data_IF_617482621566
#
_entry.id   IF_617482621566
#
_cell.length_a   1.000
_cell.length_b   1.000
_cell.length_c   1.000
_cell.angle_alpha   90.00
_cell.angle_beta   90.00
_cell.angle_gamma   90.00
#
_symmetry.space_group_name_H-M   'P 1'
#
loop_
_entity.id
_entity.type
_entity.pdbx_description
1 polymer ?
#
# COMPACT_ATOMS: atom_id res chain seq x y z
N UNK A 1 9.06 10.20 -3.88
CA UNK A 1 8.83 10.78 -3.07
C UNK A 1 7.75 11.93 -3.33
N UNK A 2 6.40 11.75 -2.86
CA UNK A 2 5.31 13.10 -3.62
C UNK A 2 5.35 13.69 -2.21
N UNK A 3 5.59 14.55 -3.16
CA UNK A 3 5.09 16.63 -2.08
C UNK A 3 4.03 16.61 -1.78
N UNK A 4 3.10 15.14 -2.16
CA UNK A 4 1.54 15.55 -1.58
C UNK A 4 1.49 15.37 -0.10
N UNK A 5 0.55 16.71 1.28
CA UNK A 5 0.31 16.35 2.52
C UNK A 5 -1.27 15.86 2.52
N UNK A 6 -1.50 15.10 3.64
CA UNK A 6 -3.27 15.25 4.12
C UNK A 6 -2.75 15.78 5.43
N UNK A 7 -3.52 16.66 5.40
CA UNK A 7 -4.18 17.56 6.70
C UNK A 7 -5.39 16.54 7.58
N UNK A 8 -4.95 16.25 8.66
CA UNK A 8 -5.75 15.44 9.72
C UNK A 8 -6.08 17.17 10.92
N UNK A 9 -7.91 16.99 11.27
CA UNK A 9 -8.05 17.94 11.86
C UNK A 9 -9.17 17.10 12.68
N UNK A 10 -8.87 16.95 14.72
CA UNK A 10 -9.54 16.59 15.34
C UNK A 10 -10.19 17.67 15.92
N UNK A 11 -11.49 17.30 16.20
CA UNK A 11 -12.50 18.58 17.17
C UNK A 11 -12.02 19.59 17.27
N UNK A 12 -11.64 20.68 16.20
CA UNK A 12 -11.06 22.12 16.39
C UNK A 12 -9.87 22.37 16.71
N UNK A 13 -8.61 21.79 16.80
CA UNK A 13 -7.53 21.05 17.57
C UNK A 13 -6.67 21.82 15.88
N UNK A 14 -5.41 22.32 16.04
CA UNK A 14 -4.04 22.62 15.36
C UNK A 14 -4.38 21.00 14.56
N UNK A 15 -4.42 21.56 13.02
CA UNK A 15 -4.12 20.53 12.34
C UNK A 15 -2.80 19.82 11.98
N UNK A 16 -3.00 18.29 11.62
CA UNK A 16 -2.03 17.67 11.66
C UNK A 16 -1.28 17.05 10.09
N UNK A 17 -0.37 17.73 9.68
CA UNK A 17 -0.08 17.34 8.66
C UNK A 17 0.74 16.22 8.40
N UNK A 18 0.34 14.96 7.66
CA UNK A 18 1.04 13.70 7.33
C UNK A 18 0.87 13.61 6.15
N UNK A 19 2.05 12.95 5.64
CA UNK A 19 3.13 12.40 4.78
C UNK A 19 1.84 11.63 3.29
N UNK A 20 2.11 11.59 2.38
CA UNK A 20 1.05 10.71 1.20
C UNK A 20 2.46 9.87 0.55
N UNK A 21 2.20 8.77 0.95
CA UNK A 21 3.53 8.10 0.26
C UNK A 21 2.83 7.37 -1.27
N UNK A 22 3.13 7.42 -2.25
CA UNK A 22 2.79 6.35 -3.57
C UNK A 22 3.84 5.25 -3.72
N UNK A 23 3.04 4.12 -4.27
CA UNK A 23 3.44 2.94 -4.39
C UNK A 23 3.56 2.86 -6.17
N UNK A 24 4.63 2.08 -6.95
CA UNK A 24 5.13 2.28 -7.91
C UNK A 24 3.63 1.89 -8.87
N UNK A 25 2.49 1.21 -8.50
CA UNK A 25 1.19 0.70 -8.84
C UNK A 25 0.10 1.13 -7.35
N UNK A 26 -0.97 0.66 -7.85
CA UNK A 26 -1.90 0.52 -6.67
C UNK A 26 -2.51 1.85 -6.20
N UNK A 27 -2.81 2.39 -5.14
CA UNK A 27 -3.45 3.67 -4.44
C UNK A 27 -2.24 4.26 -3.34
N UNK A 28 -2.68 5.56 -3.44
CA UNK A 28 -1.35 6.69 -2.75
C UNK A 28 -2.09 6.17 -1.26
N UNK A 29 -0.62 5.85 -0.02
CA UNK A 29 -1.43 5.80 1.19
C UNK A 29 -0.90 7.08 2.10
N UNK A 30 -1.24 6.96 3.31
CA UNK A 30 -1.09 8.21 4.15
C UNK A 30 -0.41 7.56 5.56
N UNK A 31 1.03 8.07 5.59
CA UNK A 31 1.75 7.79 6.84
C UNK A 31 1.28 7.98 8.00
N UNK A 32 0.89 7.58 8.76
CA UNK A 32 0.04 7.51 10.27
C UNK A 32 1.47 6.98 11.27
N UNK A 33 2.81 7.24 10.93
CA UNK A 33 3.44 6.74 12.17
C UNK A 33 3.33 7.51 12.61
N UNK A 34 3.78 8.77 12.45
CA UNK A 34 3.08 9.73 14.02
C UNK A 34 2.50 10.06 14.50
N UNK A 35 1.23 9.31 14.70
CA UNK A 35 0.10 10.03 15.26
C UNK A 35 -0.09 9.17 16.59
N UNK A 36 0.79 8.35 16.66
CA UNK A 36 1.02 7.68 17.78
C UNK A 36 1.75 8.58 19.50
N UNK A 37 2.27 9.23 18.68
CA UNK A 37 3.26 10.66 19.38
C UNK A 37 2.69 11.85 20.05
N UNK A 38 1.38 11.62 18.91
CA UNK A 38 0.70 12.96 19.16
C UNK A 38 -0.76 12.43 19.74
N UNK A 39 -0.54 10.95 20.54
CA UNK A 39 -1.78 10.90 21.35
C UNK A 39 -3.16 10.18 20.48
N UNK A 40 -2.87 10.21 19.18
CA UNK A 40 -4.23 9.78 18.54
C UNK A 40 -3.49 8.21 17.94
N UNK A 41 -5.14 7.60 17.94
CA UNK A 41 -4.56 6.18 16.89
C UNK A 41 -5.85 5.98 16.03
N UNK A 42 -5.51 5.58 15.05
CA UNK A 42 -6.69 5.30 14.36
C UNK A 42 -7.37 3.54 14.91
N UNK A 43 -8.54 3.03 14.61
CA UNK A 43 -9.51 2.07 14.50
C UNK A 43 -9.92 1.46 13.48
N UNK A 44 -9.61 0.34 12.97
CA UNK A 44 -9.91 -0.28 12.10
C UNK A 44 -9.61 -1.84 12.12
N UNK A 45 -10.56 -2.38 12.92
CA UNK A 45 -10.59 -3.46 13.49
C UNK A 45 -10.44 -4.58 11.72
N UNK A 46 -9.64 -5.85 11.58
CA UNK A 46 -9.78 -6.12 10.12
C UNK A 46 -8.83 -5.24 9.47
N UNK A 47 -8.33 -4.40 9.93
CA UNK A 47 -7.31 -3.88 8.43
C UNK A 47 -7.62 -3.45 7.03
N UNK A 48 -8.60 -3.17 7.40
CA UNK A 48 -9.50 -3.06 5.76
C UNK A 48 -8.98 -1.36 5.21
N UNK A 49 -8.54 -0.27 5.85
CA UNK A 49 -8.23 0.65 5.45
C UNK A 49 -6.61 0.66 5.76
N UNK A 50 -5.89 -0.02 6.61
CA UNK A 50 -4.41 -0.14 7.02
C UNK A 50 -3.52 -0.95 6.01
N UNK A 51 -2.76 -0.10 5.44
CA UNK A 51 -1.46 -0.98 5.08
C UNK A 51 -0.76 -1.01 5.57
N UNK A 52 0.06 -2.52 6.19
CA UNK A 52 0.70 -2.57 7.52
C UNK A 52 2.05 -3.03 6.85
N UNK A 53 2.26 -2.97 5.12
CA UNK A 53 3.82 -3.19 4.79
C UNK A 53 4.24 -2.45 3.43
N UNK A 54 5.15 -2.18 3.36
CA UNK A 54 5.82 -2.18 1.70
C UNK A 54 6.29 -3.85 1.34
N UNK A 55 5.46 -3.69 -0.29
CA UNK A 55 6.14 -5.25 -0.83
C UNK A 55 6.22 -5.02 -1.91
N UNK A 56 7.13 -5.67 -2.68
CA UNK A 56 8.23 -5.92 -3.94
C UNK A 56 7.47 -7.41 -4.57
N UNK A 57 6.50 -8.29 -3.83
CA UNK A 57 6.39 -9.03 -4.22
C UNK A 57 5.30 -9.08 -5.43
N UNK A 58 4.19 -8.82 -5.00
CA UNK A 58 2.94 -9.39 -5.66
C UNK A 58 1.91 -8.05 -5.85
N UNK A 59 1.79 -7.67 -6.70
CA UNK A 59 0.65 -6.73 -6.70
C UNK A 59 -0.89 -7.54 -7.47
N UNK A 60 -1.99 -6.90 -7.27
CA UNK A 60 -3.13 -7.37 -7.55
C UNK A 60 -4.06 -5.97 -7.77
N UNK A 61 -4.86 -5.86 -8.80
CA UNK A 61 -6.04 -5.13 -9.09
C UNK A 61 -6.88 -5.90 -9.33
N UNK A 62 -8.49 -6.13 -8.12
CA UNK A 62 -9.40 -7.28 -8.84
C UNK A 62 -10.30 -6.60 -9.36
N UNK A 63 -10.58 -5.58 -9.86
CA UNK A 63 -11.36 -4.37 -11.01
C UNK A 63 -10.93 -4.60 -12.06
N UNK A 64 -9.57 -4.47 -13.12
CA UNK A 64 -9.01 -4.91 -14.08
C UNK A 64 -8.48 -6.20 -13.52
N UNK A 65 -9.07 -7.31 -12.87
CA UNK A 65 -8.62 -8.41 -12.87
C UNK A 65 -6.74 -8.83 -13.35
N UNK A 66 -6.01 -8.07 -12.92
CA UNK A 66 -4.56 -8.15 -12.57
C UNK A 66 -4.15 -8.24 -11.59
N UNK A 67 -2.65 -10.01 -11.77
CA UNK A 67 -2.14 -10.58 -10.73
C UNK A 67 -0.62 -10.28 -11.11
N UNK A 68 -0.17 -9.78 -10.56
CA UNK A 68 1.64 -9.99 -11.20
C UNK A 68 2.48 -10.30 -9.86
N UNK A 69 3.09 -11.30 -10.53
CA UNK A 69 4.67 -11.37 -9.49
C UNK A 69 6.21 -11.04 -9.82
N UNK A 70 6.34 -10.28 -9.03
CA UNK A 70 7.62 -9.57 -9.45
C UNK A 70 7.31 -8.55 -10.81
N UNK A 71 6.02 -8.29 -11.13
CA UNK A 71 5.82 -7.15 -12.32
C UNK A 71 5.38 -8.37 -13.56
N UNK A 72 5.61 -9.76 -13.14
CA UNK A 72 5.33 -10.44 -14.57
C UNK A 72 3.96 -11.01 -14.08
N UNK A 73 3.09 -11.07 -15.56
CA UNK A 73 1.35 -11.29 -15.43
C UNK A 73 1.23 -12.76 -14.94
N UNK A 74 0.61 -13.02 -14.32
CA UNK A 74 0.63 -14.34 -13.77
C UNK A 74 0.62 -15.29 -15.40
N UNK A 75 -0.49 -15.08 -16.13
CA UNK A 75 -0.66 -15.80 -17.01
C UNK A 75 0.46 -16.08 -18.08
N UNK A 76 1.28 -15.57 -18.25
CA UNK A 76 2.71 -15.17 -18.40
C UNK A 76 3.43 -16.39 -17.91
N UNK A 77 3.86 -16.34 -16.36
CA UNK A 77 4.34 -16.94 -15.80
C UNK A 77 3.58 -18.33 -16.06
N UNK A 78 2.70 -18.64 -15.87
CA UNK A 78 1.66 -20.10 -15.98
C UNK A 78 2.29 -20.54 -17.14
N UNK A 79 2.35 -20.28 -18.44
CA UNK A 79 2.25 -20.59 -19.76
C UNK A 79 3.42 -20.72 -19.98
N UNK A 80 4.63 -19.77 -19.83
CA UNK A 80 5.74 -19.66 -20.48
C UNK A 80 7.48 -19.89 -19.11
N UNK A 81 6.42 -20.03 -18.36
CA UNK A 81 7.86 -20.18 -16.96
C UNK A 81 7.20 -21.83 -16.33
N UNK A 82 8.07 -22.06 -15.24
CA UNK A 82 8.15 -23.34 -14.53
C UNK A 82 7.96 -23.25 -13.03
N UNK A 83 7.50 -23.93 -12.09
CA UNK A 83 7.60 -23.46 -10.30
C UNK A 83 8.76 -23.21 -9.69
N UNK A 84 10.22 -23.71 -10.24
CA UNK A 84 11.46 -23.73 -9.85
C UNK A 84 11.79 -22.39 -10.07
N UNK A 85 11.50 -21.75 -11.64
CA UNK A 85 11.74 -20.50 -11.85
C UNK A 85 10.76 -19.38 -11.85
N UNK A 86 9.78 -19.55 -11.12
CA UNK A 86 8.92 -18.59 -10.11
C UNK A 86 9.38 -18.69 -9.06
N UNK A 87 9.63 -19.74 -8.48
CA UNK A 87 10.60 -19.02 -6.63
C UNK A 87 11.67 -18.65 -7.00
N UNK A 88 12.42 -18.56 -7.69
CA UNK A 88 13.72 -17.75 -8.25
C UNK A 88 13.05 -15.97 -8.15
N UNK A 89 12.42 -15.97 -9.21
CA UNK A 89 11.49 -14.55 -9.20
C UNK A 89 11.49 -14.20 -8.00
#
# INVERSE_FOLDING_TARGET
MSDAKAKITLGGDTAIELDVLKGTLGQDVIDIRSLGSKGVFTFDPGFTSTASCESKITFIDGDEGILLHRGFPIDQLATESNYLEVCYI
#
